data_IF_095194697917
#
_entry.id   IF_095194697917
#
_cell.length_a   1.000
_cell.length_b   1.000
_cell.length_c   1.000
_cell.angle_alpha   90.00
_cell.angle_beta   90.00
_cell.angle_gamma   90.00
#
_symmetry.space_group_name_H-M   'P 1'
#
loop_
_entity.id
_entity.type
_entity.pdbx_description
1 polymer ?
#
# COMPACT_ATOMS: atom_id res chain seq x y z
N UNK A 1 -6.02 -9.03 20.87
CA UNK A 1 -6.93 -7.34 21.19
C UNK A 1 -8.28 -7.55 20.96
N UNK A 2 -9.26 -7.30 22.44
CA UNK A 2 -10.41 -7.39 22.43
C UNK A 2 -11.72 -6.69 21.25
N UNK A 3 -12.64 -6.95 20.84
CA UNK A 3 -13.20 -6.93 19.65
C UNK A 3 -14.09 -5.28 20.08
N UNK A 4 -13.83 -4.49 21.07
CA UNK A 4 -14.77 -3.55 21.12
C UNK A 4 -14.00 -2.13 20.22
N UNK A 5 -13.73 -2.26 19.66
CA UNK A 5 -13.55 -0.55 19.09
C UNK A 5 -12.66 -1.07 17.43
N UNK A 6 -12.94 -2.35 16.98
CA UNK A 6 -12.66 -1.93 14.76
C UNK A 6 -14.12 -1.55 14.15
N UNK A 7 -12.92 -0.61 13.85
CA UNK A 7 -13.79 -0.11 12.62
C UNK A 7 -14.43 -0.62 11.50
N UNK A 8 -15.83 -0.10 10.80
CA UNK A 8 -16.19 -0.74 10.10
C UNK A 8 -16.23 -0.51 8.82
N UNK A 9 -15.21 -1.71 8.51
CA UNK A 9 -14.49 -1.81 7.07
C UNK A 9 -15.24 -1.99 5.56
N UNK A 10 -15.15 -1.58 4.81
CA UNK A 10 -15.34 -2.08 3.29
C UNK A 10 -14.79 -3.24 2.90
N UNK A 11 -15.15 -4.50 3.03
CA UNK A 11 -14.30 -5.63 2.66
C UNK A 11 -13.87 -5.54 0.73
N UNK A 12 -12.47 -5.50 1.06
CA UNK A 12 -11.69 -5.53 -0.65
C UNK A 12 -11.24 -6.69 -1.04
N UNK A 13 -11.13 -7.47 -1.67
CA UNK A 13 -10.50 -8.89 -2.01
C UNK A 13 -9.03 -8.56 -3.12
N UNK A 14 -8.12 -9.27 -2.35
CA UNK A 14 -6.58 -9.04 -2.91
C UNK A 14 -6.01 -10.28 -3.00
N UNK A 15 -6.33 -11.06 -4.32
CA UNK A 15 -5.87 -12.19 -4.62
C UNK A 15 -6.88 -13.25 -3.24
N UNK A 16 -6.64 -13.96 -2.73
CA UNK A 16 -6.84 -15.23 -1.95
C UNK A 16 -7.10 -14.39 -0.78
N UNK A 17 -6.98 -13.21 -0.09
CA UNK A 17 -6.97 -12.12 0.67
C UNK A 17 -8.25 -11.63 0.83
N UNK A 18 -8.84 -11.48 1.97
CA UNK A 18 -10.07 -10.63 2.01
C UNK A 18 -9.35 -9.24 3.25
N UNK A 19 -9.60 -8.12 2.70
CA UNK A 19 -9.22 -6.74 3.64
C UNK A 19 -10.41 -6.22 4.47
N UNK A 20 -10.91 -7.01 5.40
CA UNK A 20 -12.61 -6.46 5.83
C UNK A 20 -12.08 -6.80 7.62
N UNK A 21 -11.12 -6.07 8.39
CA UNK A 21 -11.26 -5.64 9.79
C UNK A 21 -10.82 -6.92 10.75
N UNK A 22 -11.27 -7.77 10.45
CA UNK A 22 -11.17 -9.19 10.89
C UNK A 22 -9.66 -9.48 11.32
N UNK A 23 -8.38 -9.26 10.46
CA UNK A 23 -7.54 -9.85 10.36
C UNK A 23 -5.99 -8.77 9.78
N UNK A 24 -5.22 -8.87 10.46
CA UNK A 24 -4.39 -7.49 9.58
C UNK A 24 -2.71 -8.37 9.12
N UNK A 25 -2.83 -7.69 8.19
CA UNK A 25 -1.81 -8.58 6.74
C UNK A 25 -0.85 -7.92 6.64
N UNK A 26 0.51 -8.81 7.18
CA UNK A 26 1.90 -8.22 6.76
C UNK A 26 2.18 -8.29 5.64
N UNK A 27 2.37 -6.89 4.77
CA UNK A 27 3.04 -7.04 3.69
C UNK A 27 4.45 -6.54 3.93
N UNK A 28 5.36 -6.97 2.97
CA UNK A 28 6.24 -6.18 2.66
C UNK A 28 6.96 -5.93 0.58
N UNK A 29 8.13 -5.57 0.91
CA UNK A 29 7.80 -5.14 -0.49
C UNK A 29 9.52 -5.68 -0.87
N UNK A 30 10.17 -5.90 -2.24
CA UNK A 30 11.04 -6.39 -2.75
C UNK A 30 12.40 -5.21 -2.89
N UNK A 31 13.41 -5.44 -2.55
CA UNK A 31 14.42 -4.29 -2.53
C UNK A 31 15.68 -4.86 -3.85
N UNK A 32 15.48 -5.94 -4.35
CA UNK A 32 16.47 -6.42 -5.64
C UNK A 32 15.78 -5.89 -6.45
N UNK A 33 16.91 -4.96 -7.67
CA UNK A 33 16.43 -4.28 -8.88
C UNK A 33 15.47 -5.46 -9.54
N UNK A 34 14.66 -4.60 -10.19
CA UNK A 34 13.36 -5.00 -11.07
C UNK A 34 14.08 -5.83 -12.47
N UNK A 35 15.46 -5.45 -12.90
CA UNK A 35 15.86 -6.18 -14.06
C UNK A 35 16.40 -7.47 -13.51
N UNK A 36 16.61 -7.58 -12.39
CA UNK A 36 16.88 -8.99 -11.62
C UNK A 36 15.79 -10.11 -11.04
N UNK A 37 15.16 -10.48 -12.23
CA UNK A 37 14.25 -11.77 -12.35
C UNK A 37 14.46 -12.90 -11.51
N UNK A 38 15.90 -13.12 -11.21
CA UNK A 38 16.18 -14.69 -10.12
C UNK A 38 16.10 -14.57 -8.98
N UNK A 39 16.66 -13.25 -8.76
CA UNK A 39 16.77 -12.52 -7.08
C UNK A 39 15.39 -12.03 -6.75
N UNK A 40 14.71 -11.45 -7.82
CA UNK A 40 13.24 -11.37 -7.19
C UNK A 40 12.28 -12.14 -7.09
N UNK A 41 12.07 -13.23 -7.90
CA UNK A 41 11.73 -14.26 -7.37
C UNK A 41 12.10 -15.42 -5.74
N UNK A 42 13.75 -15.62 -5.66
CA UNK A 42 13.99 -15.55 -4.89
C UNK A 42 14.05 -14.92 -3.38
N UNK A 43 14.02 -14.06 -3.54
CA UNK A 43 13.28 -12.81 -1.63
C UNK A 43 11.95 -12.99 -2.30
N UNK A 44 11.06 -12.62 -3.08
CA UNK A 44 9.50 -12.88 -2.93
C UNK A 44 9.24 -14.36 -2.05
N UNK A 45 10.04 -15.72 -2.50
CA UNK A 45 10.01 -17.02 -2.03
C UNK A 45 10.25 -16.99 -0.39
N UNK A 46 11.51 -16.53 -0.40
CA UNK A 46 12.06 -16.06 1.33
C UNK A 46 11.32 -15.29 2.10
N UNK A 47 10.61 -14.11 1.66
CA UNK A 47 9.64 -13.33 2.20
C UNK A 47 7.96 -14.30 2.75
N UNK A 48 7.63 -15.18 1.98
CA UNK A 48 6.84 -16.29 1.86
C UNK A 48 6.77 -17.14 3.09
N UNK A 49 8.21 -17.56 3.30
CA UNK A 49 8.23 -18.40 4.25
C UNK A 49 8.84 -17.46 5.73
N UNK A 50 9.25 -16.70 5.34
CA UNK A 50 9.51 -15.77 6.48
C UNK A 50 8.07 -15.42 7.07
N UNK A 51 6.55 -15.68 6.69
CA UNK A 51 5.54 -15.37 6.81
C UNK A 51 5.23 -14.09 6.46
N UNK A 52 5.54 -13.36 5.54
CA UNK A 52 5.08 -12.34 4.62
C UNK A 52 3.67 -12.88 4.22
N UNK A 53 2.86 -12.36 4.49
CA UNK A 53 1.35 -12.71 3.35
C UNK A 53 0.69 -11.53 2.35
N UNK A 54 1.44 -10.53 1.97
CA UNK A 54 1.56 -10.00 0.78
C UNK A 54 2.68 -9.12 0.41
N UNK A 55 2.95 -9.30 -0.88
CA UNK A 55 4.48 -9.29 -1.23
C UNK A 55 4.23 -7.87 -2.56
N UNK A 56 4.95 -6.81 -2.45
CA UNK A 56 5.03 -6.00 -3.40
C UNK A 56 6.31 -5.93 -3.92
N UNK A 57 6.34 -5.16 -5.41
CA UNK A 57 7.22 -5.42 -6.52
C UNK A 57 7.26 -3.80 -7.00
N UNK A 58 8.35 -3.05 -7.00
CA UNK A 58 8.45 -2.02 -7.88
C UNK A 58 7.81 -2.39 -9.50
N UNK A 59 7.42 -1.66 -10.36
CA UNK A 59 7.15 -1.74 -11.83
C UNK A 59 7.42 -0.55 -12.65
N UNK A 60 8.96 -0.33 -12.54
CA UNK A 60 9.02 0.75 -13.14
C UNK A 60 9.02 1.35 -14.65
N UNK A 61 9.17 0.13 -15.22
CA UNK A 61 9.04 0.26 -17.18
C UNK A 61 8.18 -1.24 -17.61
N UNK A 62 8.17 -1.58 -18.47
CA UNK A 62 7.34 -2.60 -19.93
C UNK A 62 8.67 -3.98 -19.06
N UNK A 63 9.75 -3.98 -19.43
CA UNK A 63 10.62 -4.94 -19.16
C UNK A 63 10.07 -5.51 -17.39
N UNK A 64 9.98 -4.62 -16.45
CA UNK A 64 9.52 -5.55 -15.22
C UNK A 64 8.28 -6.12 -14.74
N UNK A 65 7.50 -6.24 -15.93
CA UNK A 65 6.18 -6.51 -15.82
C UNK A 65 6.48 -8.37 -15.85
N UNK A 66 7.25 -8.21 -16.39
CA UNK A 66 7.84 -9.39 -16.40
C UNK A 66 7.99 -10.43 -15.05
N UNK A 67 8.62 -9.70 -14.28
CA UNK A 67 8.18 -9.79 -12.73
C UNK A 67 7.00 -10.91 -11.86
N UNK A 68 6.33 -10.05 -12.74
CA UNK A 68 4.69 -10.51 -12.12
C UNK A 68 3.91 -11.86 -12.66
N UNK A 69 4.35 -12.75 -13.76
CA UNK A 69 4.51 -14.48 -13.96
C UNK A 69 5.46 -15.16 -13.27
N UNK A 70 6.87 -14.48 -13.43
CA UNK A 70 7.75 -15.34 -12.43
C UNK A 70 7.45 -15.62 -11.55
N UNK A 71 6.95 -14.60 -10.50
CA UNK A 71 6.65 -14.11 -8.91
C UNK A 71 5.74 -15.48 -8.90
N UNK A 72 5.07 -15.02 -9.24
CA UNK A 72 3.18 -15.50 -9.38
C UNK A 72 3.36 -17.06 -9.52
N UNK A 73 4.40 -17.80 -10.03
CA UNK A 73 4.82 -19.24 -10.36
C UNK A 73 5.29 -19.42 -8.89
N UNK A 74 5.88 -19.00 -8.63
CA UNK A 74 6.81 -19.54 -7.17
C UNK A 74 6.21 -19.35 -5.81
N UNK A 75 5.11 -18.17 -5.88
CA UNK A 75 4.68 -18.05 -4.59
C UNK A 75 2.79 -18.20 -4.85
N UNK A 76 2.44 -18.31 -3.21
CA UNK A 76 1.01 -18.39 -3.84
C UNK A 76 0.26 -16.74 -2.72
N UNK A 77 0.91 -16.29 -1.89
CA UNK A 77 0.41 -15.03 -1.59
C UNK A 77 0.42 -14.06 -2.66
N UNK A 78 -0.27 -13.54 -2.26
CA UNK A 78 -1.00 -12.16 -3.43
C UNK A 78 0.48 -11.21 -3.40
N UNK A 79 0.56 -10.79 -4.83
CA UNK A 79 1.40 -10.21 -5.59
C UNK A 79 0.78 -8.40 -5.76
N UNK A 80 1.75 -7.49 -4.86
CA UNK A 80 1.19 -5.94 -5.59
C UNK A 80 2.43 -5.30 -6.18
N UNK A 81 1.61 -4.67 -7.89
CA UNK A 81 2.68 -4.31 -8.16
C UNK A 81 2.77 -2.60 -8.34
N UNK A 82 3.81 -2.28 -7.61
CA UNK A 82 3.96 -0.51 -7.29
C UNK A 82 4.38 0.03 -8.54
N UNK A 83 3.51 1.32 -9.13
CA UNK A 83 3.32 1.86 -10.33
C UNK A 83 2.96 3.45 -10.32
N UNK A 84 3.99 4.29 -10.17
CA UNK A 84 4.40 5.74 -10.35
C UNK A 84 3.23 6.83 -10.82
N UNK A 85 3.28 6.42 -12.19
CA UNK A 85 3.17 7.34 -13.53
C UNK A 85 2.67 7.04 -14.62
N UNK A 86 2.99 6.00 -15.05
CA UNK A 86 2.43 4.99 -16.57
C UNK A 86 1.44 4.60 -16.22
N UNK A 87 0.15 4.94 -16.76
CA UNK A 87 -1.49 4.18 -16.84
C UNK A 87 -0.75 3.08 -17.46
N UNK A 88 0.08 2.67 -18.75
CA UNK A 88 -0.02 1.52 -19.32
C UNK A 88 0.73 0.53 -18.52
N UNK A 89 1.73 0.47 -17.63
CA UNK A 89 2.48 -0.10 -16.76
C UNK A 89 1.24 -0.59 -15.32
N UNK A 90 -0.04 0.00 -15.45
CA UNK A 90 -0.74 -0.32 -14.55
C UNK A 90 -1.63 -1.56 -15.10
N UNK A 91 -2.28 -1.19 -17.02
CA UNK A 91 -2.95 -2.17 -17.36
C UNK A 91 -2.31 -3.15 -17.65
N UNK A 92 -0.61 -3.55 -18.01
CA UNK A 92 0.12 -4.54 -18.55
C UNK A 92 0.05 -5.61 -17.32
N UNK A 93 0.25 -4.80 -16.04
CA UNK A 93 0.31 -5.59 -14.62
C UNK A 93 -1.51 -6.21 -14.52
N UNK A 94 -2.05 -5.43 -15.08
CA UNK A 94 -3.41 -6.12 -14.68
C UNK A 94 -3.62 -7.74 -15.61
N UNK A 95 -2.98 -7.37 -17.04
CA UNK A 95 -3.24 -8.52 -17.89
C UNK A 95 -2.14 -9.49 -17.15
N UNK A 96 -0.90 -8.92 -16.68
CA UNK A 96 0.18 -10.16 -15.91
C UNK A 96 -0.30 -10.53 -14.57
N UNK A 97 -1.93 -10.65 -14.50
CA UNK A 97 -2.17 -11.13 -13.33
C UNK A 97 -1.68 -10.51 -12.13
N UNK A 98 -1.56 -9.53 -11.79
CA UNK A 98 -1.03 -9.12 -10.19
C UNK A 98 -2.44 -9.02 -9.44
N UNK A 99 -2.34 -8.88 -8.48
CA UNK A 99 -3.44 -8.87 -7.66
C UNK A 99 -3.90 -7.91 -6.91
N UNK A 100 -3.25 -6.95 -6.84
CA UNK A 100 -3.28 -5.31 -6.53
C UNK A 100 -2.24 -4.71 -7.35
N UNK A 101 -2.86 -3.12 -7.62
CA UNK A 101 -2.12 -2.31 -8.20
C UNK A 101 -1.85 -1.36 -7.34
N UNK A 102 -1.04 -0.62 -6.44
CA UNK A 102 -0.57 0.62 -6.41
C UNK A 102 -0.66 2.06 -7.45
N UNK A 103 -1.19 2.96 -7.33
CA UNK A 103 -0.90 4.10 -8.21
C UNK A 103 -1.68 5.17 -7.91
N UNK A 104 -1.48 6.42 -7.78
CA UNK A 104 -2.15 7.22 -7.26
C UNK A 104 -3.11 8.19 -8.57
N UNK A 105 -4.67 8.02 -8.66
CA UNK A 105 -4.90 8.69 -10.22
C UNK A 105 -4.59 9.69 -10.73
N UNK A 106 -4.63 10.99 -9.66
CA UNK A 106 -4.30 12.06 -10.39
C UNK A 106 -2.86 12.33 -10.81
N UNK A 107 -1.65 11.02 -10.55
CA UNK A 107 -0.77 11.19 -11.16
C UNK A 107 -0.28 10.70 -13.01
N UNK A 108 -1.72 9.97 -12.93
CA UNK A 108 -1.70 9.05 -14.53
C UNK A 108 -1.77 10.24 -15.26
N UNK A 109 -2.79 10.87 -15.09
CA UNK A 109 -3.12 11.78 -16.52
C UNK A 109 -4.15 12.32 -16.23
N UNK A 110 -4.50 11.94 -17.45
CA UNK A 110 -6.12 12.28 -18.28
C UNK A 110 -7.37 11.33 -16.91
N UNK A 111 -8.63 11.70 -17.29
CA UNK A 111 -9.53 10.74 -16.61
C UNK A 111 -9.57 9.68 -17.72
N UNK A 112 -9.30 9.64 -19.32
CA UNK A 112 -9.27 8.90 -19.98
C UNK A 112 -8.49 7.44 -19.31
N UNK A 113 -7.06 7.77 -19.43
CA UNK A 113 -6.21 6.99 -18.82
C UNK A 113 -6.56 6.36 -17.55
N UNK A 114 -7.49 6.89 -16.22
CA UNK A 114 -8.00 6.69 -15.52
C UNK A 114 -9.11 5.74 -14.98
N UNK A 115 -10.17 5.93 -16.57
CA UNK A 115 -10.85 5.16 -17.23
C UNK A 115 -9.95 3.83 -17.14
N UNK A 116 -8.92 3.81 -18.30
CA UNK A 116 -8.19 2.79 -18.92
C UNK A 116 -7.92 1.93 -18.12
N UNK A 117 -7.56 2.37 -16.91
CA UNK A 117 -6.88 1.78 -15.96
C UNK A 117 -7.73 0.71 -14.64
N UNK A 118 -9.20 1.50 -14.74
CA UNK A 118 -10.46 1.04 -13.80
C UNK A 118 -10.90 0.13 -14.52
N UNK A 119 -10.97 0.25 -15.97
CA UNK A 119 -11.28 -1.09 -16.56
C UNK A 119 -10.61 -2.23 -16.84
N UNK A 120 -9.52 -2.10 -16.86
CA UNK A 120 -8.43 -3.17 -16.67
C UNK A 120 -8.49 -3.68 -15.11
N UNK A 121 -8.71 -3.21 -14.39
CA UNK A 121 -8.64 -3.56 -13.26
C UNK A 121 -10.22 -4.45 -12.73
N UNK A 122 -10.78 -3.55 -13.24
CA UNK A 122 -12.57 -4.45 -12.99
C UNK A 122 -13.30 -5.47 -13.57
N UNK A 123 -12.24 -5.71 -14.69
CA UNK A 123 -12.44 -6.76 -15.66
C UNK A 123 -12.09 -8.27 -14.92
N UNK A 124 -10.66 -7.63 -14.00
CA UNK A 124 -10.04 -8.79 -13.68
C UNK A 124 -10.06 -8.80 -11.94
N UNK A 125 -10.79 -8.04 -11.30
CA UNK A 125 -11.33 -7.61 -9.86
C UNK A 125 -9.93 -7.91 -9.10
N UNK A 126 -9.10 -6.66 -9.57
CA UNK A 126 -7.82 -6.17 -8.92
C UNK A 126 -8.27 -4.90 -8.17
N UNK A 127 -8.02 -4.99 -7.27
CA UNK A 127 -8.27 -3.76 -5.96
C UNK A 127 -6.79 -2.45 -6.86
N UNK A 128 -6.93 -1.24 -6.57
CA UNK A 128 -6.53 0.11 -6.97
C UNK A 128 -5.97 0.31 -5.21
N UNK A 129 -4.57 0.44 -4.70
CA UNK A 129 -4.16 1.15 -3.30
C UNK A 129 -3.63 2.45 -3.68
N UNK A 130 -4.22 3.73 -3.50
CA UNK A 130 -4.10 5.12 -3.15
C UNK A 130 -2.84 4.86 -2.28
N UNK A 131 -1.73 5.19 -2.26
CA UNK A 131 -0.51 5.65 -1.52
C UNK A 131 0.02 7.52 -1.69
N UNK A 132 -0.61 7.86 -0.56
CA UNK A 132 -0.12 9.49 -0.61
C UNK A 132 1.08 9.39 0.74
N UNK A 133 2.10 10.18 0.32
CA UNK A 133 3.47 10.26 0.98
C UNK A 133 3.47 11.82 0.99
N UNK A 134 3.91 12.04 2.36
CA UNK A 134 4.21 13.96 2.51
C UNK A 134 5.35 14.48 1.94
N UNK A 135 6.22 13.75 1.65
CA UNK A 135 7.49 13.68 0.53
C UNK A 135 6.96 14.33 -0.95
N UNK A 136 5.18 13.81 -1.02
CA UNK A 136 5.10 14.08 -2.75
C UNK A 136 3.69 14.56 -2.88
N UNK A 137 3.29 15.27 -2.05
CA UNK A 137 2.46 16.31 -1.39
C UNK A 137 2.10 17.18 -2.78
N UNK A 138 0.90 17.38 -3.34
CA UNK A 138 0.69 18.18 -4.52
C UNK A 138 0.51 19.77 -4.06
N UNK A 139 1.20 20.25 -5.35
CA UNK A 139 1.66 21.80 -4.93
C UNK A 139 0.70 22.45 -4.25
N UNK A 140 -0.87 22.35 -4.76
CA UNK A 140 -1.60 23.23 -4.42
C UNK A 140 -1.87 22.52 -3.05
N UNK A 141 -2.11 21.66 -2.53
CA UNK A 141 -2.34 21.58 -1.23
C UNK A 141 -0.88 22.10 -0.18
N UNK A 142 0.07 21.61 -1.06
CA UNK A 142 1.24 22.56 -0.20
C UNK A 142 1.24 23.91 -0.29
N UNK A 143 0.95 24.68 -0.92
CA UNK A 143 -0.10 26.26 -1.18
C UNK A 143 -0.76 26.34 0.01
N UNK A 144 -1.89 25.54 0.58
CA UNK A 144 -2.87 25.39 0.74
C UNK A 144 -2.93 25.49 2.67
N UNK A 145 -1.87 24.69 2.76
CA UNK A 145 -1.32 24.05 4.09
C UNK A 145 -0.21 24.47 4.35
N UNK A 146 0.38 24.91 3.62
CA UNK A 146 1.90 25.26 3.93
C UNK A 146 2.84 24.75 4.58
N UNK A 147 2.56 23.10 4.83
CA UNK A 147 3.45 21.76 5.01
C UNK A 147 2.16 20.63 4.60
N UNK A 148 2.97 19.47 4.59
CA UNK A 148 2.44 17.88 4.60
C UNK A 148 1.65 17.66 6.19
N UNK A 149 0.73 18.69 6.48
CA UNK A 149 -0.34 18.21 7.75
C UNK A 149 -0.83 17.29 7.58
N UNK A 150 -1.45 16.41 8.18
CA UNK A 150 -1.99 15.54 8.59
C UNK A 150 -3.52 15.88 7.16
N UNK A 151 -4.47 16.74 7.85
CA UNK A 151 -5.52 17.27 7.04
C UNK A 151 -4.92 17.61 5.18
N UNK A 152 -3.87 18.05 5.18
CA UNK A 152 -3.63 18.05 4.17
C UNK A 152 -3.50 16.65 3.19
N UNK A 153 -2.54 15.45 3.76
CA UNK A 153 -2.43 14.34 3.58
C UNK A 153 -3.57 13.71 3.40
N UNK A 154 -4.97 13.54 4.22
CA UNK A 154 -6.12 13.07 3.77
C UNK A 154 -6.89 13.21 2.67
N UNK A 155 -6.59 15.02 2.75
CA UNK A 155 -7.19 15.71 1.59
C UNK A 155 -6.84 14.86 0.69
N UNK A 156 -5.67 14.94 0.18
CA UNK A 156 -5.14 14.60 -0.95
C UNK A 156 -5.15 12.84 -1.20
N UNK A 157 -5.23 11.72 -0.19
CA UNK A 157 -6.12 10.84 -0.38
C UNK A 157 -7.67 10.68 -1.15
N UNK A 158 -7.93 11.52 -0.03
CA UNK A 158 -9.35 11.98 -0.52
C UNK A 158 -9.46 12.49 -2.09
N UNK A 159 -9.07 13.06 -2.34
CA UNK A 159 -9.09 13.22 -3.95
C UNK A 159 -8.46 12.34 -5.09
N UNK A 160 -7.65 11.38 -4.76
CA UNK A 160 -7.57 10.54 -5.20
C UNK A 160 -8.50 9.10 -5.47
N UNK A 161 -9.46 9.13 -4.26
CA UNK A 161 -10.17 8.02 -4.08
C UNK A 161 -11.42 8.86 -4.93
N UNK A 162 -11.89 10.43 -5.00
CA UNK A 162 -13.05 10.66 -5.42
C UNK A 162 -12.57 10.61 -7.25
N UNK A 163 -11.45 10.50 -7.64
CA UNK A 163 -11.03 10.43 -8.97
C UNK A 163 -12.11 8.52 -9.05
N UNK A 164 -11.34 7.89 -8.44
CA UNK A 164 -11.93 6.69 -8.74
C UNK A 164 -13.27 6.32 -8.78
N UNK A 165 -13.92 6.60 -7.41
CA UNK A 165 -15.33 6.53 -7.42
C UNK A 165 -16.30 7.17 -8.42
N UNK A 166 -16.13 8.46 -9.37
CA UNK A 166 -16.67 9.01 -10.39
C UNK A 166 -16.31 7.96 -11.52
N UNK A 167 -15.81 6.97 -11.66
CA UNK A 167 -15.49 5.88 -12.18
C UNK A 167 -16.29 4.43 -11.69
N UNK A 168 -16.84 4.77 -10.99
CA UNK A 168 -17.96 3.78 -10.22
C UNK A 168 -16.67 2.49 -9.81
N UNK A 169 -15.90 2.99 -9.31
CA UNK A 169 -14.90 2.14 -8.81
C UNK A 169 -14.70 2.20 -7.46
N UNK A 170 -14.89 0.92 -6.76
CA UNK A 170 -14.86 1.42 -4.89
C UNK A 170 -13.90 -0.05 -4.36
N UNK A 171 -13.23 -0.83 -5.38
CA UNK A 171 -12.12 -1.88 -4.64
C UNK A 171 -10.91 -0.97 -4.20
N UNK A 172 -10.75 0.15 -3.21
CA UNK A 172 -9.98 0.86 -3.23
C UNK A 172 -9.43 0.47 -1.62
N UNK A 173 -8.39 0.70 -1.67
CA UNK A 173 -7.34 0.35 -0.40
C UNK A 173 -6.73 1.94 -0.03
N UNK A 174 -6.04 2.37 1.06
CA UNK A 174 -5.48 3.64 1.52
C UNK A 174 -4.43 3.58 2.10
N UNK A 175 -3.30 4.23 1.77
CA UNK A 175 -2.47 4.11 2.21
C UNK A 175 -1.26 5.75 2.45
N UNK A 176 -1.80 6.41 3.81
CA UNK A 176 -1.06 7.79 3.95
C UNK A 176 0.41 7.32 4.65
N UNK A 177 1.39 7.88 4.64
CA UNK A 177 2.72 7.77 5.36
C UNK A 177 3.64 8.76 5.39
N UNK A 178 4.23 8.88 5.97
CA UNK A 178 4.91 10.52 7.02
C UNK A 178 6.24 9.96 7.73
N UNK A 179 7.09 9.86 7.29
CA UNK A 179 8.63 10.23 8.32
C UNK A 179 8.55 10.75 9.72
N UNK A 180 7.18 11.63 9.95
CA UNK A 180 6.60 12.44 10.99
C UNK A 180 5.79 11.57 11.69
N UNK A 181 5.85 10.80 12.92
CA UNK A 181 4.88 9.67 13.34
C UNK A 181 3.61 10.21 14.09
N UNK A 182 3.63 11.40 14.82
CA UNK A 182 2.81 12.13 15.20
C UNK A 182 1.46 12.51 14.09
N UNK A 183 2.23 13.28 12.95
CA UNK A 183 1.21 13.69 11.64
C UNK A 183 1.17 12.19 11.16
N UNK A 184 1.88 10.93 11.36
CA UNK A 184 1.06 9.92 10.62
C UNK A 184 -0.13 9.46 11.27
N UNK A 185 -0.01 9.79 12.59
CA UNK A 185 -0.91 8.99 13.52
C UNK A 185 -2.42 9.85 13.06
N UNK A 186 -2.06 11.30 13.51
CA UNK A 186 -3.28 12.18 12.92
C UNK A 186 -3.96 11.88 11.74
N UNK A 187 -3.39 11.52 10.49
CA UNK A 187 -3.66 11.64 9.22
C UNK A 187 -4.75 10.24 9.36
N UNK A 188 -4.15 9.02 9.50
CA UNK A 188 -4.85 7.73 9.83
C UNK A 188 -5.89 7.88 10.18
N UNK A 189 -5.66 8.45 11.56
CA UNK A 189 -7.08 8.89 12.40
C UNK A 189 -8.18 9.50 11.49
N UNK A 190 -8.04 10.19 10.98
CA UNK A 190 -8.74 11.25 10.37
C UNK A 190 -8.94 10.98 8.93
N UNK A 191 -8.44 10.07 8.58
CA UNK A 191 -9.06 9.41 7.33
C UNK A 191 -10.26 7.87 7.94
N UNK A 192 -9.62 7.29 8.84
CA UNK A 192 -10.70 6.15 9.00
C UNK A 192 -11.91 7.05 9.79
N UNK A 193 -11.98 8.20 10.50
CA UNK A 193 -13.52 9.10 10.33
C UNK A 193 -13.89 9.89 9.28
N UNK A 194 -13.13 9.66 7.92
CA UNK A 194 -13.62 10.41 6.88
C UNK A 194 -14.57 9.54 5.31
N UNK A 195 -13.35 7.97 5.72
CA UNK A 195 -13.99 6.74 5.11
C UNK A 195 -13.81 5.55 5.71
N UNK A 196 -14.54 4.39 5.12
CA UNK A 196 -14.66 3.08 5.63
C UNK A 196 -13.28 2.21 4.45
N UNK A 197 -12.79 2.56 3.76
CA UNK A 197 -11.90 2.00 2.80
C UNK A 197 -10.97 1.26 4.00
N UNK A 198 -10.44 -0.14 3.30
CA UNK A 198 -9.32 -0.41 4.13
C UNK A 198 -8.01 0.24 4.06
N UNK A 199 -7.53 0.24 5.25
CA UNK A 199 -5.99 1.43 5.21
C UNK A 199 -4.66 0.02 5.38
N UNK A 200 -3.44 0.63 4.66
CA UNK A 200 -2.69 0.18 4.75
C UNK A 200 -1.63 1.28 5.77
N UNK A 201 -1.16 0.69 6.76
CA UNK A 201 -0.28 1.57 7.67
C UNK A 201 0.90 0.99 7.55
N UNK A 202 1.85 2.14 7.98
CA UNK A 202 3.35 1.98 7.50
C UNK A 202 4.09 3.44 8.04
N UNK A 203 5.34 3.49 8.49
CA UNK A 203 6.22 4.93 8.69
C UNK A 203 7.08 4.84 7.38
N UNK A 204 7.24 5.84 6.89
CA UNK A 204 8.15 6.06 5.93
C UNK A 204 9.41 6.68 6.05
N UNK A 205 10.76 5.97 5.38
CA UNK A 205 11.78 6.97 5.51
C UNK A 205 12.32 6.51 7.41
N UNK A 206 11.98 5.75 8.22
CA UNK A 206 11.71 5.60 9.85
C UNK A 206 13.28 5.60 9.95
N UNK A 207 14.26 5.39 9.34
CA UNK A 207 15.90 5.50 9.97
C UNK A 207 16.86 4.41 9.60
N UNK A 208 17.54 4.10 10.33
CA UNK A 208 17.91 3.07 10.91
C UNK A 208 17.47 1.96 11.37
N UNK A 209 17.79 0.73 11.72
CA UNK A 209 16.86 -0.18 11.72
C UNK A 209 16.03 -0.50 13.14
N UNK A 210 17.40 0.04 14.17
CA UNK A 210 16.75 0.47 15.83
C UNK A 210 15.89 1.37 15.47
N UNK A 211 15.65 2.89 15.01
CA UNK A 211 15.04 3.59 14.94
C UNK A 211 13.79 3.62 13.99
N UNK A 212 14.01 2.51 12.93
CA UNK A 212 12.75 2.39 11.90
C UNK A 212 11.86 1.95 13.33
N UNK A 213 12.39 0.45 13.64
CA UNK A 213 11.79 -0.31 14.70
C UNK A 213 10.81 0.50 15.51
N UNK A 214 11.57 1.35 16.75
CA UNK A 214 11.05 2.13 17.24
C UNK A 214 9.83 3.13 16.86
N UNK A 215 9.77 3.64 15.90
CA UNK A 215 8.52 4.48 15.24
C UNK A 215 7.56 3.78 14.18
N UNK A 216 8.05 2.60 13.59
CA UNK A 216 7.15 1.45 13.05
C UNK A 216 6.27 1.02 14.18
N UNK A 217 6.80 0.49 15.59
CA UNK A 217 6.08 0.20 16.94
C UNK A 217 5.08 1.31 17.46
N UNK A 218 5.81 2.84 17.31
CA UNK A 218 4.91 3.54 18.42
C UNK A 218 3.88 4.08 16.88
N UNK A 219 3.85 4.08 15.85
CA UNK A 219 2.74 4.24 14.60
C UNK A 219 1.69 3.63 14.15
N UNK A 220 2.60 2.72 14.07
CA UNK A 220 1.71 1.36 13.68
C UNK A 220 0.97 1.00 14.97
N UNK A 221 1.50 0.73 16.10
CA UNK A 221 1.10 0.05 16.80
C UNK A 221 -0.25 0.81 17.73
N UNK A 222 0.29 2.46 17.78
CA UNK A 222 -0.89 3.23 18.03
C UNK A 222 -2.30 3.42 17.39
N UNK A 223 -2.13 3.19 16.24
CA UNK A 223 -3.13 3.12 15.51
C UNK A 223 -4.38 1.64 15.22
N UNK A 224 -3.44 0.55 15.59
CA UNK A 224 -3.62 -0.60 15.69
C UNK A 224 -4.57 -1.21 16.96
N UNK A 225 -3.88 0.07 18.27
CA UNK A 225 -5.08 0.19 19.56
C UNK A 225 -6.31 1.02 19.31
N UNK A 226 -6.76 1.54 18.19
CA UNK A 226 -7.20 2.32 18.12
C UNK A 226 -8.42 1.19 17.22
N UNK A 227 -7.96 0.30 16.59
CA UNK A 227 -8.96 -0.60 16.06
C UNK A 227 -8.80 0.09 14.36
N UNK A 228 -7.88 0.34 13.87
CA UNK A 228 -7.23 1.14 12.53
C UNK A 228 -6.31 0.54 12.17
N UNK A 229 -6.33 -0.15 10.54
CA UNK A 229 -5.32 -0.66 9.83
C UNK A 229 -5.72 -2.28 9.63
N UNK A 230 -5.93 -2.73 8.23
CA UNK A 230 -6.09 -3.92 7.72
C UNK A 230 -4.68 -4.72 7.10
N UNK A 231 -3.64 -3.96 6.81
CA UNK A 231 -2.23 -4.52 5.88
C UNK A 231 -1.07 -3.42 6.86
N UNK A 232 0.32 -3.88 7.44
CA UNK A 232 1.23 -3.34 7.90
C UNK A 232 2.88 -3.38 6.81
N UNK A 233 3.09 -2.34 6.62
CA UNK A 233 4.67 -2.68 6.14
C UNK A 233 5.75 -2.13 7.16
N UNK A 234 6.61 -2.85 8.12
CA UNK A 234 7.53 -2.33 8.67
C UNK A 234 8.66 -1.78 7.52
N UNK A 235 9.13 -0.57 7.36
CA UNK A 235 9.88 -0.12 6.84
C UNK A 235 11.44 -0.36 7.48
N UNK A 236 12.40 -0.82 7.06
CA UNK A 236 13.69 -0.90 7.60
C UNK A 236 14.85 -0.62 6.39
N UNK A 237 16.10 0.06 6.91
CA UNK A 237 16.88 0.06 5.97
C UNK A 237 17.99 -1.19 6.30
N UNK A 238 17.63 -2.55 6.05
CA UNK A 238 18.08 -3.65 5.80
C UNK A 238 17.39 -4.49 4.81
N UNK A 239 17.60 -6.11 5.15
CA UNK A 239 16.84 -7.43 4.75
C UNK A 239 15.51 -7.07 4.72
N UNK A 240 14.60 -7.36 3.68
CA UNK A 240 13.23 -7.30 4.16
C UNK A 240 12.75 -8.07 4.74
N UNK A 241 13.24 -9.56 5.07
CA UNK A 241 12.82 -10.69 5.80
C UNK A 241 12.59 -10.08 7.34
N UNK A 242 13.68 -9.04 7.70
CA UNK A 242 13.38 -8.21 9.01
C UNK A 242 12.41 -7.50 9.61
N UNK A 243 12.28 -7.30 8.43
CA UNK A 243 10.43 -6.17 8.67
C UNK A 243 9.44 -6.90 8.84
N UNK A 244 9.32 -8.44 8.44
CA UNK A 244 8.43 -9.45 8.13
C UNK A 244 8.33 -9.87 10.02
N UNK A 245 10.08 -9.95 10.73
CA UNK A 245 9.88 -9.84 12.53
C UNK A 245 9.51 -9.20 13.20
N UNK A 246 9.87 -8.02 12.65
CA UNK A 246 9.42 -7.03 13.47
C UNK A 246 7.79 -6.91 13.08
N UNK A 247 7.29 -6.89 11.94
CA UNK A 247 6.12 -6.31 11.73
C UNK A 247 5.48 -7.54 12.62
N UNK A 248 5.65 -9.10 12.71
CA UNK A 248 4.85 -10.28 13.86
C UNK A 248 5.42 -9.59 14.94
N UNK A 249 6.18 -8.83 15.78
CA UNK A 249 6.14 -8.58 16.95
C UNK A 249 5.11 -7.15 17.05
N UNK A 250 5.16 -6.33 16.67
CA UNK A 250 4.10 -4.95 16.58
C UNK A 250 2.85 -5.98 16.94
N UNK A 251 2.67 -7.04 16.04
CA UNK A 251 1.18 -7.30 16.39
C UNK A 251 1.02 -8.54 17.13
N UNK A 252 1.77 -9.08 18.29
CA UNK A 252 1.60 -9.36 19.34
C UNK A 252 0.95 -8.68 21.01
#
# INVERSE_FOLDING_TARGET
MSGENKRNVRPVKVGGLTLDGKKIYIQSMLNVPSTDIEGSVKQAVELEKAGCEIVRAAIPNMEAVKLIPAIKEKISIPLVADIHFDYRLAIAAAEAGIDKIRINPGNIGSMDRVKAVVKACRERNIPIRIGVNGGSLEKELLAKYGSPTAEALVESAMGHVRILEQCDFEDIVISIKSSDVPTMIKAYRLCAQTCNYPLHLGVTEAGTERMGLIKSSIGIGSLLCDGIGETIRVSLTDEPVKEIYAAKDILK
#
